data_IF_263177713497
#
_entry.id   IF_263177713497
#
_cell.length_a   1.000
_cell.length_b   1.000
_cell.length_c   1.000
_cell.angle_alpha   90.00
_cell.angle_beta   90.00
_cell.angle_gamma   90.00
#
_symmetry.space_group_name_H-M   'P 1'
#
loop_
_entity.id
_entity.type
_entity.pdbx_description
1 polymer ?
#
# COMPACT_ATOMS: atom_id res chain seq x y z
N UNK A 1 -13.76 -28.02 -6.65
CA UNK A 1 -14.68 -29.82 -6.80
C UNK A 1 -13.86 -31.04 -6.70
N UNK A 2 -13.23 -31.29 -5.68
CA UNK A 2 -12.84 -33.38 -5.94
C UNK A 2 -13.96 -33.77 -5.66
N UNK A 3 -13.78 -34.32 -7.43
CA UNK A 3 -15.44 -34.94 -8.17
C UNK A 3 -15.05 -36.40 -7.43
N UNK A 4 -16.03 -36.60 -6.59
CA UNK A 4 -16.29 -38.06 -5.84
C UNK A 4 -17.58 -38.53 -7.29
N UNK A 5 -17.18 -38.01 -8.42
CA UNK A 5 -18.14 -38.10 -9.50
C UNK A 5 -17.65 -39.56 -10.64
N UNK A 6 -16.64 -39.95 -9.94
CA UNK A 6 -16.06 -41.26 -11.01
C UNK A 6 -16.28 -42.52 -10.13
N UNK A 7 -17.04 -42.65 -9.49
CA UNK A 7 -17.20 -43.59 -8.33
C UNK A 7 -17.97 -44.85 -8.55
N UNK A 8 -19.01 -44.93 -9.78
CA UNK A 8 -19.75 -45.90 -9.99
C UNK A 8 -18.98 -47.57 -9.61
N UNK A 9 -17.25 -47.37 -10.41
CA UNK A 9 -16.72 -48.51 -9.82
C UNK A 9 -15.73 -48.65 -8.62
N UNK A 10 -16.08 -48.69 -7.49
CA UNK A 10 -15.44 -49.68 -6.63
C UNK A 10 -15.56 -48.82 -4.65
N UNK A 11 -16.37 -48.11 -4.69
CA UNK A 11 -16.69 -47.28 -3.66
C UNK A 11 -17.76 -47.57 -2.59
N UNK A 12 -17.96 -49.00 -2.04
CA UNK A 12 -18.74 -49.90 -1.48
C UNK A 12 -19.57 -48.72 -0.79
N UNK A 13 -19.24 -47.70 -0.12
CA UNK A 13 -19.50 -46.75 0.80
C UNK A 13 -19.29 -45.29 0.45
N UNK A 14 -20.21 -45.43 -0.61
CA UNK A 14 -20.18 -43.62 -1.17
C UNK A 14 -19.95 -42.82 -0.01
N UNK A 15 -21.35 -42.49 0.93
CA UNK A 15 -21.04 -41.20 2.18
C UNK A 15 -20.13 -41.55 2.97
N UNK A 16 -19.66 -42.58 3.19
CA UNK A 16 -18.61 -42.45 4.09
C UNK A 16 -17.30 -42.22 3.69
N UNK A 17 -16.96 -42.46 2.03
CA UNK A 17 -15.67 -41.87 1.42
C UNK A 17 -15.80 -40.08 1.34
N UNK A 18 -16.76 -40.00 0.63
CA UNK A 18 -17.46 -38.58 1.27
C UNK A 18 -17.00 -37.72 2.33
N UNK A 19 -17.41 -38.33 3.59
CA UNK A 19 -17.37 -38.06 4.51
C UNK A 19 -15.79 -37.67 4.98
N UNK A 20 -15.24 -38.96 4.59
CA UNK A 20 -13.71 -39.08 4.48
C UNK A 20 -12.60 -37.46 4.24
N UNK A 21 -13.23 -37.92 2.83
CA UNK A 21 -12.28 -36.97 1.65
C UNK A 21 -12.61 -35.52 2.29
N UNK A 22 -14.73 -34.78 2.62
CA UNK A 22 -14.27 -33.85 2.93
C UNK A 22 -13.91 -33.29 4.49
N UNK A 23 -13.26 -34.50 5.81
CA UNK A 23 -12.50 -34.32 6.65
C UNK A 23 -11.22 -33.70 6.13
N UNK A 24 -10.54 -34.73 5.52
CA UNK A 24 -9.05 -34.48 4.96
C UNK A 24 -8.78 -33.10 4.28
N UNK A 25 -9.82 -32.67 3.04
CA UNK A 25 -9.67 -31.42 3.23
C UNK A 25 -10.16 -30.29 3.89
N UNK A 26 -10.87 -30.39 5.18
CA UNK A 26 -10.89 -29.22 5.76
C UNK A 26 -9.86 -28.90 7.24
N UNK A 27 -9.32 -30.42 7.13
CA UNK A 27 -8.12 -30.21 8.19
C UNK A 27 -6.66 -30.11 7.35
N UNK A 28 -6.75 -30.32 6.33
CA UNK A 28 -5.28 -29.54 4.90
C UNK A 28 -5.64 -27.97 4.85
N UNK A 29 -7.18 -27.82 4.39
CA UNK A 29 -7.51 -26.13 4.78
C UNK A 29 -6.88 -25.79 5.81
N UNK A 30 -7.34 -26.10 6.85
CA UNK A 30 -7.11 -25.41 8.02
C UNK A 30 -5.52 -25.24 7.96
N UNK A 31 -4.87 -26.40 8.12
CA UNK A 31 -3.54 -26.26 8.20
C UNK A 31 -2.77 -25.57 7.19
N UNK A 32 -3.26 -25.44 5.80
CA UNK A 32 -2.61 -24.47 5.31
C UNK A 32 -2.88 -23.25 5.32
N UNK A 33 -4.34 -22.80 5.78
CA UNK A 33 -4.89 -21.52 5.62
C UNK A 33 -4.10 -20.59 6.67
N UNK A 34 -4.17 -21.64 8.05
CA UNK A 34 -4.27 -20.97 9.43
C UNK A 34 -3.29 -21.57 10.36
N UNK A 35 -2.05 -22.36 10.13
CA UNK A 35 -0.86 -22.80 10.35
C UNK A 35 -1.11 -23.99 11.64
N UNK A 36 -2.44 -24.14 11.54
CA UNK A 36 -2.83 -25.47 12.53
C UNK A 36 -2.30 -26.79 12.69
N UNK A 37 -1.15 -27.00 13.76
CA UNK A 37 -0.82 -27.91 14.14
C UNK A 37 -1.64 -29.20 14.30
N UNK A 38 -3.10 -29.25 13.70
CA UNK A 38 -3.41 -30.38 13.81
C UNK A 38 -3.44 -31.28 12.56
N UNK A 39 -3.23 -32.78 13.67
CA UNK A 39 -2.96 -33.72 12.87
C UNK A 39 -3.94 -33.96 12.11
N UNK A 40 -3.46 -34.48 10.73
CA UNK A 40 -4.43 -34.19 9.11
C UNK A 40 -4.91 -35.90 9.62
N UNK A 41 -4.56 -36.53 10.92
CA UNK A 41 -5.02 -37.82 11.37
C UNK A 41 -4.93 -38.72 11.44
N UNK A 42 -4.82 -39.52 12.10
CA UNK A 42 -5.43 -41.05 11.41
C UNK A 42 -6.68 -41.31 10.69
N UNK A 43 -6.61 -40.98 9.65
CA UNK A 43 -7.96 -41.17 8.37
C UNK A 43 -8.03 -42.91 8.18
N UNK A 44 -9.06 -43.64 8.37
CA UNK A 44 -9.01 -44.96 7.98
C UNK A 44 -9.80 -45.31 6.87
N UNK A 45 -9.07 -45.46 5.66
CA UNK A 45 -9.77 -45.77 4.59
C UNK A 45 -10.27 -47.10 4.21
N UNK A 46 -11.35 -47.40 4.76
CA UNK A 46 -12.09 -48.89 4.13
C UNK A 46 -11.64 -49.39 3.12
N UNK A 47 -11.91 -49.02 1.67
CA UNK A 47 -11.52 -49.09 0.57
C UNK A 47 -9.97 -48.56 -0.06
N UNK A 48 -9.65 -49.10 -1.12
CA UNK A 48 -8.45 -48.89 -2.41
C UNK A 48 -9.49 -47.68 -2.78
N UNK A 49 -8.68 -46.18 -2.47
CA UNK A 49 -8.31 -44.92 -3.12
C UNK A 49 -8.60 -45.02 -4.78
N UNK A 50 -9.99 -44.87 -5.59
CA UNK A 50 -9.79 -44.94 -6.91
C UNK A 50 -9.63 -43.36 -7.00
N UNK A 51 -9.94 -42.62 -8.38
CA UNK A 51 -9.60 -41.55 -8.86
C UNK A 51 -8.98 -40.68 -8.04
N UNK A 52 -9.91 -39.49 -7.49
CA UNK A 52 -9.15 -38.45 -6.54
C UNK A 52 -8.01 -38.81 -5.30
N UNK A 53 -8.68 -39.84 -5.08
CA UNK A 53 -7.41 -40.71 -3.26
C UNK A 53 -6.35 -41.14 -4.75
N UNK A 54 -6.89 -41.84 -5.89
CA UNK A 54 -5.36 -42.41 -6.37
C UNK A 54 -4.59 -41.29 -6.77
N UNK A 55 -4.65 -40.09 -7.33
CA UNK A 55 -3.96 -38.88 -7.26
C UNK A 55 -3.10 -38.57 -5.79
N UNK A 56 -3.23 -39.15 -4.40
CA UNK A 56 -2.48 -39.17 -3.54
C UNK A 56 -2.04 -40.12 -3.32
N UNK A 57 -1.63 -41.15 -4.49
CA UNK A 57 -1.18 -42.61 -4.34
C UNK A 57 0.81 -42.34 -4.48
N UNK A 58 1.10 -41.18 -4.57
CA UNK A 58 2.66 -41.02 -4.15
C UNK A 58 2.80 -41.00 -2.53
N UNK A 59 1.91 -40.86 -2.04
CA UNK A 59 1.65 -41.21 -0.47
C UNK A 59 1.72 -41.82 -0.05
N UNK A 60 1.71 -43.57 -1.00
CA UNK A 60 1.53 -44.70 -0.22
C UNK A 60 -0.12 -45.22 0.39
N UNK A 61 -1.21 -44.40 0.07
CA UNK A 61 -2.62 -44.63 0.21
C UNK A 61 -2.77 -45.75 0.43
N UNK A 62 -2.83 -46.63 1.33
CA UNK A 62 -2.97 -48.01 2.06
C UNK A 62 -4.70 -48.15 2.79
N UNK A 63 -5.28 -49.00 2.55
CA UNK A 63 -6.31 -49.20 3.11
C UNK A 63 -5.40 -49.59 4.80
N UNK A 64 -5.94 -47.87 5.38
CA UNK A 64 -5.82 -48.30 6.54
C UNK A 64 -5.61 -46.52 7.46
N UNK A 65 -4.42 -46.16 7.93
CA UNK A 65 -4.29 -45.24 8.35
C UNK A 65 -2.99 -44.72 7.79
N UNK A 66 -3.63 -42.85 7.11
CA UNK A 66 -2.44 -42.19 6.66
C UNK A 66 -1.48 -41.64 7.33
N UNK A 67 -0.44 -41.09 7.01
CA UNK A 67 0.48 -40.29 7.88
C UNK A 67 0.55 -38.80 7.56
N UNK A 68 0.07 -37.92 8.14
CA UNK A 68 -0.12 -36.45 7.36
C UNK A 68 1.00 -35.78 7.28
N UNK A 69 1.97 -36.00 7.31
CA UNK A 69 3.18 -35.60 6.11
C UNK A 69 3.10 -35.91 4.98
N UNK A 70 2.59 -37.51 4.59
CA UNK A 70 2.49 -37.94 3.69
C UNK A 70 1.77 -36.94 2.84
N UNK A 71 0.20 -37.26 3.39
CA UNK A 71 -0.35 -36.30 2.43
C UNK A 71 -0.31 -35.16 2.11
N UNK A 72 0.11 -34.29 3.23
CA UNK A 72 0.71 -32.72 2.94
C UNK A 72 1.73 -32.84 2.13
N UNK A 73 2.84 -33.76 1.44
CA UNK A 73 4.03 -33.35 0.77
C UNK A 73 2.94 -34.60 -0.59
N UNK A 74 2.70 -35.14 -0.81
CA UNK A 74 1.78 -35.74 -2.20
C UNK A 74 0.77 -35.15 -2.84
N UNK A 75 -0.22 -34.32 -1.73
CA UNK A 75 -1.72 -33.68 -2.24
C UNK A 75 -0.81 -31.95 -2.32
N UNK A 76 -0.19 -31.61 -2.02
CA UNK A 76 -0.25 -29.85 -1.47
C UNK A 76 1.57 -29.70 -2.08
N UNK A 77 2.00 -30.52 -2.58
CA UNK A 77 3.48 -30.12 -3.68
C UNK A 77 3.27 -29.04 -4.50
N UNK A 78 2.36 -29.22 -5.18
CA UNK A 78 1.65 -28.13 -6.17
C UNK A 78 1.54 -27.12 -5.76
N UNK A 79 0.59 -26.83 -4.48
CA UNK A 79 0.06 -25.83 -3.38
C UNK A 79 0.89 -25.14 -2.87
N UNK A 80 2.58 -26.08 -2.42
CA UNK A 80 3.53 -25.59 -1.81
C UNK A 80 4.21 -24.22 -2.53
N UNK A 81 3.84 -24.13 -3.49
CA UNK A 81 4.27 -23.21 -4.94
C UNK A 81 3.45 -21.78 -4.64
N UNK A 82 2.19 -21.99 -4.33
CA UNK A 82 1.38 -20.86 -4.05
C UNK A 82 0.78 -20.35 -3.18
N UNK A 83 0.95 -21.05 -1.59
CA UNK A 83 0.38 -20.48 -0.48
C UNK A 83 1.06 -21.00 0.78
N UNK A 84 1.88 -20.29 0.62
CA UNK A 84 2.54 -20.05 1.97
C UNK A 84 2.21 -19.13 2.82
N UNK A 85 1.14 -19.35 3.65
CA UNK A 85 0.60 -19.02 4.27
C UNK A 85 1.47 -19.19 6.00
N UNK A 86 2.38 -19.84 6.47
CA UNK A 86 3.33 -20.23 7.37
C UNK A 86 4.38 -18.99 7.54
N UNK A 87 4.37 -18.26 8.38
CA UNK A 87 4.91 -16.94 9.17
C UNK A 87 6.61 -17.28 9.23
N UNK A 88 7.02 -18.51 8.56
CA UNK A 88 8.51 -18.47 8.67
C UNK A 88 9.04 -17.92 7.15
N UNK A 89 9.57 -16.57 7.39
CA UNK A 89 10.12 -15.89 6.39
C UNK A 89 11.60 -16.38 6.27
N UNK A 90 11.82 -16.66 5.59
CA UNK A 90 13.08 -17.02 5.15
C UNK A 90 13.39 -15.62 4.37
N UNK A 91 14.06 -14.88 5.63
CA UNK A 91 14.34 -13.48 4.46
C UNK A 91 15.08 -13.25 3.72
N UNK A 92 15.23 -13.37 2.57
CA UNK A 92 16.07 -13.07 1.54
C UNK A 92 16.81 -11.96 1.79
N UNK A 93 18.07 -11.94 2.09
CA UNK A 93 19.03 -10.64 2.32
C UNK A 93 18.61 -9.44 1.35
N UNK A 94 18.80 -8.06 1.67
CA UNK A 94 18.48 -6.97 1.17
C UNK A 94 18.94 -6.87 -0.18
N UNK A 95 20.57 -7.20 -0.32
CA UNK A 95 21.38 -7.05 -1.39
C UNK A 95 21.27 -8.33 -2.44
N UNK A 96 20.54 -9.65 -2.16
CA UNK A 96 20.06 -10.80 -2.85
C UNK A 96 18.82 -10.32 -3.36
N UNK A 97 17.77 -9.73 -2.75
CA UNK A 97 16.66 -9.42 -3.20
C UNK A 97 16.91 -8.13 -4.40
N UNK A 98 17.13 -6.93 -4.09
CA UNK A 98 17.76 -6.10 -4.96
C UNK A 98 18.66 -6.54 -6.49
N UNK A 99 19.72 -7.39 -6.54
CA UNK A 99 20.21 -7.71 -7.28
C UNK A 99 19.00 -8.85 -8.27
N UNK A 100 18.26 -9.85 -7.60
CA UNK A 100 17.84 -10.72 -8.05
C UNK A 100 16.39 -10.48 -8.94
N UNK A 101 15.76 -9.52 -9.20
CA UNK A 101 14.43 -9.12 -9.68
C UNK A 101 14.66 -8.09 -10.61
N UNK A 102 15.55 -7.74 -11.02
CA UNK A 102 15.71 -6.45 -12.13
C UNK A 102 15.79 -6.48 -12.99
N UNK A 103 14.46 -6.06 -13.69
CA UNK A 103 13.82 -6.31 -14.75
C UNK A 103 14.10 -6.33 -15.78
N UNK A 104 14.96 -5.36 -15.96
CA UNK A 104 15.56 -5.12 -17.41
C UNK A 104 17.31 -4.88 -17.29
N UNK A 105 17.80 -5.99 -17.86
CA UNK A 105 19.28 -5.92 -17.52
C UNK A 105 20.21 -5.41 -18.55
N UNK A 106 19.61 -4.54 -19.73
CA UNK A 106 20.06 -3.76 -20.77
C UNK A 106 19.72 -2.25 -20.80
N UNK A 107 18.78 -2.08 -19.46
CA UNK A 107 18.50 -0.36 -19.07
C UNK A 107 19.74 -0.47 -18.43
N UNK A 108 20.08 1.08 -18.98
CA UNK A 108 21.16 2.18 -18.25
C UNK A 108 20.37 3.13 -17.42
N UNK A 109 20.40 3.45 -16.51
CA UNK A 109 19.29 4.46 -16.00
C UNK A 109 20.35 5.55 -15.55
N UNK A 110 20.07 7.11 -15.90
CA UNK A 110 20.76 8.07 -16.06
C UNK A 110 21.39 8.46 -14.43
N UNK A 111 21.76 8.76 -14.12
CA UNK A 111 21.97 9.29 -12.93
C UNK A 111 21.04 9.78 -12.19
N UNK A 112 20.34 10.70 -12.26
CA UNK A 112 19.09 11.39 -11.61
C UNK A 112 18.10 10.18 -11.86
N UNK A 113 17.69 9.57 -12.96
CA UNK A 113 17.05 8.23 -12.71
C UNK A 113 17.25 7.49 -11.56
N UNK A 114 18.67 7.01 -11.22
CA UNK A 114 19.07 6.14 -10.35
C UNK A 114 18.78 6.54 -9.31
N UNK A 115 19.21 8.24 -8.59
CA UNK A 115 18.87 8.72 -7.34
C UNK A 115 17.02 8.56 -7.21
N UNK A 116 16.73 7.78 -7.89
CA UNK A 116 14.90 8.01 -7.33
C UNK A 116 14.68 6.09 -7.05
N UNK A 117 15.36 5.87 -7.84
CA UNK A 117 15.43 4.27 -7.05
C UNK A 117 15.27 3.92 -5.49
N UNK A 118 14.46 3.46 -5.22
CA UNK A 118 13.96 3.45 -3.50
C UNK A 118 15.29 2.66 -3.06
N UNK A 119 16.04 3.24 -1.89
CA UNK A 119 17.20 2.45 -1.36
C UNK A 119 15.95 1.50 0.14
N UNK A 120 16.23 0.17 0.41
CA UNK A 120 15.88 -0.25 1.36
C UNK A 120 16.07 -0.34 2.63
N UNK A 121 15.71 0.85 3.33
CA UNK A 121 15.96 1.36 4.48
C UNK A 121 16.30 -0.22 5.50
N UNK A 122 17.28 -0.22 6.49
CA UNK A 122 18.41 -1.07 7.03
C UNK A 122 16.91 -2.21 8.36
N UNK A 123 15.86 -1.54 8.43
CA UNK A 123 15.14 -2.03 9.66
C UNK A 123 13.90 -2.93 9.17
N UNK A 124 13.68 -2.68 7.36
CA UNK A 124 13.24 -3.24 6.55
C UNK A 124 13.03 -4.84 6.40
N UNK A 125 12.09 -5.43 6.54
CA UNK A 125 12.12 -7.12 6.59
C UNK A 125 11.51 -6.60 5.09
N UNK A 126 11.38 -7.53 4.27
CA UNK A 126 10.85 -7.37 3.06
C UNK A 126 9.78 -8.83 2.87
N UNK A 127 8.31 -8.09 3.01
CA UNK A 127 7.27 -9.27 2.86
C UNK A 127 7.29 -10.41 1.97
N UNK A 128 7.07 -11.25 2.02
CA UNK A 128 6.82 -12.59 0.95
C UNK A 128 5.97 -12.00 0.09
N UNK A 129 5.04 -11.59 0.14
CA UNK A 129 4.03 -11.13 -0.85
C UNK A 129 5.03 -10.01 -1.67
N UNK A 130 5.61 -9.22 -1.19
CA UNK A 130 6.54 -7.79 -1.87
C UNK A 130 7.43 -8.69 -2.56
N UNK A 131 8.24 -9.86 -2.55
CA UNK A 131 9.24 -10.68 -3.25
C UNK A 131 8.30 -11.52 -4.28
N UNK A 132 6.99 -12.27 -3.95
CA UNK A 132 6.45 -13.06 -5.19
C UNK A 132 5.77 -11.74 -6.29
N UNK A 133 5.26 -10.94 -5.49
CA UNK A 133 5.29 -9.30 -6.55
C UNK A 133 6.24 -8.98 -7.42
N UNK A 134 7.82 -9.32 -7.32
CA UNK A 134 9.09 -9.46 -7.81
C UNK A 134 9.28 -10.30 -8.56
N UNK A 135 9.19 -11.62 -8.11
CA UNK A 135 9.12 -12.44 -8.83
C UNK A 135 8.46 -12.91 -10.07
N UNK A 136 7.12 -12.43 -10.18
CA UNK A 136 5.62 -12.66 -11.09
C UNK A 136 6.58 -12.22 -11.96
N UNK A 137 6.73 -10.27 -11.65
CA UNK A 137 7.18 -9.15 -12.67
C UNK A 137 7.99 -9.44 -13.48
N UNK A 138 9.38 -10.25 -13.10
CA UNK A 138 10.29 -10.77 -13.60
C UNK A 138 10.26 -12.15 -14.51
N UNK A 139 9.19 -12.89 -13.82
CA UNK A 139 9.45 -14.26 -14.35
C UNK A 139 8.57 -14.28 -15.83
N UNK A 140 7.57 -13.19 -15.91
CA UNK A 140 6.78 -12.67 -16.77
C UNK A 140 6.82 -11.64 -18.02
N UNK A 141 8.29 -11.08 -17.94
CA UNK A 141 8.39 -10.26 -18.76
C UNK A 141 8.80 -10.56 -20.19
N UNK A 142 8.90 -11.74 -20.46
CA UNK A 142 8.87 -12.65 -21.83
C UNK A 142 8.09 -13.51 -22.40
N UNK A 143 6.64 -13.17 -21.47
CA UNK A 143 5.56 -13.69 -21.91
C UNK A 143 4.82 -12.42 -23.01
N UNK A 144 3.41 -12.93 -23.41
CA UNK A 144 2.48 -11.64 -24.32
C UNK A 144 1.96 -10.98 -23.82
N UNK A 145 2.07 -11.36 -22.20
CA UNK A 145 1.57 -9.93 -21.68
C UNK A 145 1.86 -10.63 -19.65
N UNK A 146 3.16 -9.46 -19.84
CA UNK A 146 3.58 -9.17 -18.54
C UNK A 146 2.86 -8.80 -17.35
N UNK A 147 2.83 -9.23 -16.07
CA UNK A 147 2.35 -9.03 -14.86
C UNK A 147 2.68 -7.50 -14.34
N UNK A 148 2.13 -6.59 -14.74
CA UNK A 148 2.61 -5.33 -14.63
C UNK A 148 1.93 -4.19 -13.49
N UNK A 149 0.68 -4.87 -13.08
CA UNK A 149 -0.47 -3.95 -12.38
C UNK A 149 -0.47 -4.98 -11.08
N UNK A 150 -0.14 -4.19 -9.37
CA UNK A 150 -0.56 -4.91 -8.49
C UNK A 150 -1.30 -3.61 -7.91
N UNK A 151 -1.93 -4.48 -6.73
CA UNK A 151 -2.55 -4.04 -5.78
C UNK A 151 -2.05 -4.45 -4.30
N UNK A 152 -1.69 -3.32 -3.27
CA UNK A 152 -1.89 -3.83 -2.00
C UNK A 152 -3.12 -3.26 -1.00
N UNK A 153 -3.58 -4.20 -1.02
CA UNK A 153 -5.32 -3.32 0.49
C UNK A 153 -4.51 -4.00 1.77
N UNK A 154 -5.11 -3.16 2.36
CA UNK A 154 -4.95 -3.19 4.16
C UNK A 154 -5.64 -2.16 4.69
N UNK A 155 -5.47 -2.60 6.65
CA UNK A 155 -5.87 -1.31 7.13
C UNK A 155 -4.49 -0.47 6.94
N UNK A 156 -4.91 0.75 7.71
CA UNK A 156 -3.20 2.03 7.68
C UNK A 156 -2.76 1.01 8.51
N UNK A 157 -1.18 1.76 8.19
CA UNK A 157 0.25 1.56 8.72
C UNK A 157 0.45 0.01 8.77
N UNK A 158 -0.09 -0.82 7.65
CA UNK A 158 0.80 -2.39 7.47
C UNK A 158 1.70 -2.31 6.64
N UNK A 159 2.15 -0.98 6.16
CA UNK A 159 3.33 -0.71 5.01
C UNK A 159 3.17 -1.21 3.60
N UNK A 160 1.66 -0.96 3.46
CA UNK A 160 1.60 -0.77 1.74
C UNK A 160 2.67 0.13 0.92
N UNK A 161 3.26 1.70 1.21
CA UNK A 161 3.53 1.79 0.55
C UNK A 161 5.15 1.62 0.66
N UNK A 162 5.51 1.64 1.86
CA UNK A 162 7.19 0.63 2.03
C UNK A 162 6.97 -0.06 1.03
N UNK A 163 6.06 -0.91 1.02
CA UNK A 163 5.73 -2.53 -0.17
C UNK A 163 6.24 -2.17 -1.65
N UNK A 164 5.32 -1.17 -2.10
CA UNK A 164 5.69 -0.41 -3.38
C UNK A 164 6.93 0.37 -3.89
N UNK A 165 7.63 0.88 -2.67
CA UNK A 165 8.92 1.22 -2.31
C UNK A 165 9.98 0.21 -2.48
N UNK A 166 9.32 -0.94 -2.26
CA UNK A 166 10.69 -2.07 -2.14
C UNK A 166 10.19 -2.73 -3.17
N UNK A 167 9.26 -2.91 -3.92
CA UNK A 167 8.91 -3.50 -5.50
C UNK A 167 9.53 -2.82 -5.90
N UNK A 168 9.61 -1.41 -6.10
CA UNK A 168 10.50 -0.32 -7.18
C UNK A 168 12.03 -0.67 -7.01
N UNK A 169 12.58 -1.02 -5.61
CA UNK A 169 13.92 -1.22 -5.54
C UNK A 169 14.28 -2.56 -5.92
N UNK A 170 12.95 -3.82 -5.48
CA UNK A 170 14.04 -5.21 -6.19
C UNK A 170 13.43 -5.12 -7.62
N UNK A 171 12.86 -4.48 -8.54
CA UNK A 171 12.81 -4.20 -9.42
C UNK A 171 14.11 -3.39 -10.45
N UNK A 172 14.83 -2.67 -9.56
CA UNK A 172 15.64 -1.53 -9.74
C UNK A 172 14.69 -0.69 -11.11
N UNK A 173 13.66 -0.17 -10.82
CA UNK A 173 12.51 1.29 -11.28
C UNK A 173 12.83 2.36 -10.24
N UNK A 174 12.76 3.44 -11.49
CA UNK A 174 12.56 5.00 -10.79
C UNK A 174 11.27 4.71 -10.03
N UNK A 175 10.90 5.79 -9.17
CA UNK A 175 9.77 5.40 -8.11
C UNK A 175 9.24 6.62 -8.12
N UNK A 176 7.74 6.76 -8.79
CA UNK A 176 7.12 7.89 -8.81
C UNK A 176 5.46 7.90 -7.68
N UNK A 177 5.00 8.38 -7.26
CA UNK A 177 3.99 8.49 -6.33
C UNK A 177 2.90 10.09 -6.58
N UNK A 178 1.74 9.18 -6.51
CA UNK A 178 0.53 10.33 -6.91
C UNK A 178 -0.44 9.54 -5.75
N UNK A 179 -0.75 10.43 -4.88
CA UNK A 179 -1.76 10.41 -3.86
C UNK A 179 -2.94 11.28 -4.71
N UNK A 180 -3.84 10.33 -4.54
CA UNK A 180 -5.60 10.09 -4.72
C UNK A 180 -6.35 11.47 -3.34
N UNK A 181 -7.04 12.38 -3.84
CA UNK A 181 -7.94 13.00 -2.99
C UNK A 181 -9.56 13.07 -3.14
N UNK A 182 -10.16 13.07 -2.83
CA UNK A 182 -11.52 13.09 -2.66
C UNK A 182 -12.10 14.18 -4.44
N UNK A 183 -11.03 15.15 -4.62
CA UNK A 183 -11.58 15.96 -5.62
C UNK A 183 -10.56 15.56 -6.89
N UNK A 184 -9.65 14.47 -6.83
CA UNK A 184 -8.90 14.00 -8.20
C UNK A 184 -9.33 13.77 -9.22
N UNK A 185 -9.22 14.33 -10.30
CA UNK A 185 -10.11 14.40 -11.49
C UNK A 185 -8.84 13.21 -12.82
N UNK A 186 -9.51 13.04 -13.78
CA UNK A 186 -8.91 12.47 -14.66
C UNK A 186 -7.76 13.57 -15.34
N UNK A 187 -7.58 14.16 -15.35
CA UNK A 187 -6.37 15.68 -15.47
C UNK A 187 -5.53 15.22 -14.29
N UNK A 188 -5.35 15.21 -13.16
CA UNK A 188 -4.49 14.82 -12.75
C UNK A 188 -3.74 13.57 -12.95
N UNK A 189 -4.55 12.79 -12.99
CA UNK A 189 -3.20 11.33 -13.55
C UNK A 189 -3.01 11.59 -14.87
N UNK A 190 -3.73 12.49 -15.70
CA UNK A 190 -3.23 12.40 -17.14
C UNK A 190 -2.18 13.53 -17.73
N UNK A 191 -2.52 14.70 -16.31
CA UNK A 191 -1.73 15.84 -16.79
C UNK A 191 -2.48 17.04 -17.21
N UNK A 192 -2.16 17.91 -17.28
CA UNK A 192 -2.59 19.55 -17.52
C UNK A 192 -2.09 20.51 -18.92
N UNK A 193 -2.75 21.04 -19.51
CA UNK A 193 -2.45 22.04 -20.51
C UNK A 193 -2.63 23.49 -19.75
N UNK A 194 -1.07 23.90 -19.48
CA UNK A 194 -0.82 25.03 -18.43
C UNK A 194 -0.28 26.10 -19.32
N UNK A 195 -1.02 27.46 -19.29
CA UNK A 195 0.09 28.59 -19.87
C UNK A 195 1.37 28.51 -19.93
N UNK A 196 2.15 28.29 -20.97
CA UNK A 196 3.57 28.70 -20.82
C UNK A 196 3.70 30.03 -20.43
N UNK A 197 4.01 30.18 -19.17
CA UNK A 197 4.65 31.87 -18.38
C UNK A 197 6.37 31.48 -19.11
N UNK A 198 6.85 32.34 -19.65
CA UNK A 198 8.21 32.34 -19.95
C UNK A 198 8.98 33.22 -19.11
N UNK A 199 9.95 32.50 -18.45
CA UNK A 199 10.80 32.76 -16.96
C UNK A 199 11.52 34.15 -17.46
N UNK A 200 11.75 34.53 -18.56
CA UNK A 200 12.51 35.57 -18.84
C UNK A 200 10.70 36.76 -18.78
N UNK A 201 9.67 36.52 -18.90
CA UNK A 201 8.74 37.26 -18.41
C UNK A 201 8.28 37.79 -17.08
N UNK A 202 8.93 36.92 -15.97
CA UNK A 202 8.72 36.83 -14.71
C UNK A 202 9.52 37.47 -13.90
N UNK A 203 10.99 38.02 -14.96
CA UNK A 203 11.97 38.52 -14.36
C UNK A 203 11.58 40.10 -14.39
N UNK A 204 10.99 40.56 -15.51
CA UNK A 204 10.19 41.74 -15.13
C UNK A 204 9.63 42.16 -13.92
N UNK A 205 9.38 41.50 -13.69
CA UNK A 205 8.36 41.72 -12.63
C UNK A 205 9.19 41.69 -11.19
N UNK A 206 10.49 42.07 -11.22
CA UNK A 206 10.88 42.23 -10.17
C UNK A 206 10.80 43.15 -9.06
N UNK A 207 9.69 43.69 -8.66
CA UNK A 207 8.95 44.27 -7.68
C UNK A 207 7.95 43.67 -7.05
N UNK A 208 7.23 42.71 -6.98
CA UNK A 208 6.05 42.43 -6.56
C UNK A 208 6.33 41.60 -5.68
N UNK A 209 6.14 41.82 -4.86
CA UNK A 209 6.10 41.30 -3.24
C UNK A 209 5.69 39.31 -3.46
N UNK A 210 6.68 38.73 -2.41
CA UNK A 210 6.35 37.39 -2.70
C UNK A 210 5.23 36.33 -1.44
N UNK A 211 4.80 35.86 -2.06
CA UNK A 211 4.30 35.22 -1.11
C UNK A 211 4.57 35.12 0.54
N UNK A 212 5.60 35.43 0.87
CA UNK A 212 6.18 35.08 2.36
C UNK A 212 6.08 36.86 2.75
N UNK A 213 6.76 38.05 1.80
CA UNK A 213 6.48 39.22 2.03
C UNK A 213 4.73 39.63 2.26
N UNK A 214 3.82 38.92 1.81
CA UNK A 214 2.50 39.09 2.07
C UNK A 214 1.76 38.40 3.39
N UNK A 215 2.26 37.05 3.40
CA UNK A 215 2.08 36.62 4.91
C UNK A 215 2.66 37.39 6.46
N UNK A 216 3.91 37.51 6.08
CA UNK A 216 5.04 38.45 7.34
C UNK A 216 4.56 39.69 7.24
N UNK A 217 3.87 40.45 6.58
CA UNK A 217 3.88 41.75 6.73
C UNK A 217 2.84 42.28 5.36
N UNK A 218 1.06 41.76 5.09
CA UNK A 218 0.00 42.44 4.25
C UNK A 218 0.37 43.56 4.14
N UNK A 219 0.50 45.07 4.85
CA UNK A 219 0.22 46.07 5.22
C UNK A 219 1.65 46.68 4.17
N UNK A 220 2.93 45.86 3.81
CA UNK A 220 3.99 46.60 3.20
C UNK A 220 3.81 45.78 2.05
N UNK A 221 3.19 44.80 1.78
CA UNK A 221 2.89 44.62 0.57
C UNK A 221 2.13 45.01 -0.38
N UNK A 222 1.08 45.74 0.32
CA UNK A 222 0.08 46.01 -0.50
C UNK A 222 0.00 47.57 -0.99
N UNK A 223 1.08 47.94 -0.05
CA UNK A 223 1.67 49.61 -0.39
C UNK A 223 2.85 49.47 -1.70
N UNK A 224 3.82 47.88 -1.84
CA UNK A 224 3.95 47.90 -3.09
C UNK A 224 3.48 47.34 -4.51
N UNK A 225 2.07 47.28 -4.22
CA UNK A 225 1.37 47.02 -5.43
C UNK A 225 0.27 48.12 -5.42
N UNK A 226 0.06 48.93 -4.48
CA UNK A 226 -0.77 49.82 -4.87
C UNK A 226 -0.25 51.19 -4.52
N UNK A 227 1.00 51.16 -4.05
CA UNK A 227 1.31 52.56 -3.40
C UNK A 227 0.41 53.09 -2.80
N UNK A 228 -0.16 52.92 -2.11
CA UNK A 228 -1.00 53.61 -0.39
C UNK A 228 -1.20 52.58 0.76
N UNK A 229 -0.54 52.67 1.31
CA UNK A 229 -0.08 52.21 2.99
C UNK A 229 -1.99 51.80 3.51
N UNK A 230 -1.76 50.50 3.95
CA UNK A 230 -3.09 50.51 5.03
C UNK A 230 -2.56 49.53 5.57
N UNK A 231 -3.10 49.52 7.29
CA UNK A 231 -2.23 48.90 8.24
C UNK A 231 -3.28 47.78 8.49
N UNK A 232 -4.65 47.73 8.06
CA UNK A 232 -5.72 47.16 8.21
C UNK A 232 -5.73 45.86 7.15
N UNK A 233 -5.31 45.96 6.15
CA UNK A 233 -5.01 44.76 4.64
C UNK A 233 -5.47 43.74 5.34
N UNK A 234 -5.91 43.20 4.86
CA UNK A 234 -5.61 41.70 4.37
C UNK A 234 -5.16 40.95 4.03
N UNK A 235 -4.30 39.83 4.39
CA UNK A 235 -3.76 39.28 3.72
C UNK A 235 -4.34 38.32 1.75
N UNK A 236 -6.14 38.11 2.27
CA UNK A 236 -6.80 37.95 0.77
C UNK A 236 -7.04 38.96 -0.07
N UNK A 237 -7.09 40.81 0.77
CA UNK A 237 -6.98 41.66 0.12
C UNK A 237 -6.33 41.79 -0.91
N UNK A 238 -4.60 41.89 -0.23
CA UNK A 238 -3.58 41.57 -0.91
C UNK A 238 -3.27 40.64 -2.01
N UNK A 239 -3.94 39.09 -1.74
CA UNK A 239 -3.67 38.68 -2.97
C UNK A 239 -4.75 38.76 -4.26
N UNK A 240 -6.04 39.22 -3.87
CA UNK A 240 -6.96 39.94 -4.88
C UNK A 240 -6.16 40.90 -5.62
N UNK A 241 -5.50 41.78 -4.95
CA UNK A 241 -4.79 43.03 -5.85
C UNK A 241 -3.70 42.57 -7.02
N UNK A 242 -2.88 41.67 -6.24
CA UNK A 242 -1.83 40.71 -7.00
C UNK A 242 -2.19 40.30 -8.11
N UNK A 243 -3.34 39.48 -8.25
CA UNK A 243 -4.11 38.94 -9.12
C UNK A 243 -4.76 39.98 -10.20
N UNK A 244 -4.94 41.02 -9.60
CA UNK A 244 -5.49 42.13 -10.24
C UNK A 244 -4.15 42.98 -11.35
N UNK A 245 -3.54 43.42 -10.60
CA UNK A 245 -1.99 43.77 -11.02
C UNK A 245 -1.43 42.89 -12.14
N UNK A 246 -1.34 41.46 -11.77
CA UNK A 246 -0.97 40.42 -12.64
C UNK A 246 -1.49 41.01 -13.85
N UNK A 247 -3.22 40.45 -13.85
CA UNK A 247 -3.86 40.31 -14.98
C UNK A 247 -4.04 41.34 -15.71
N UNK A 248 -3.63 42.89 -15.45
CA UNK A 248 -3.81 43.98 -16.11
C UNK A 248 -2.45 44.12 -16.67
N UNK A 249 -1.32 43.98 -15.88
CA UNK A 249 -0.01 43.63 -16.72
C UNK A 249 -0.42 43.55 -18.04
N UNK A 250 -0.67 41.83 -18.05
CA UNK A 250 -1.13 40.47 -18.65
C UNK A 250 -1.99 40.99 -19.97
N UNK A 251 -2.65 41.95 -19.64
CA UNK A 251 -3.77 42.56 -20.77
C UNK A 251 -3.26 43.79 -21.41
N UNK A 252 -2.17 44.55 -21.25
CA UNK A 252 -1.53 45.43 -21.19
C UNK A 252 0.07 44.40 -22.44
N UNK A 253 0.37 43.60 -21.99
CA UNK A 253 1.08 43.13 -22.80
C UNK A 253 0.63 42.24 -23.75
N UNK A 254 -1.25 41.95 -23.67
CA UNK A 254 -1.46 41.35 -24.97
C UNK A 254 -1.85 42.42 -26.21
N UNK A 255 -2.26 43.35 -25.36
CA UNK A 255 -2.29 44.50 -26.24
C UNK A 255 -1.13 44.93 -27.26
N UNK A 256 0.14 44.87 -27.02
CA UNK A 256 1.63 44.87 -27.12
C UNK A 256 2.01 43.87 -28.07
N UNK A 257 1.57 42.41 -28.02
CA UNK A 257 2.39 41.10 -28.87
C UNK A 257 1.30 40.82 -29.19
N UNK A 258 0.50 40.55 -30.50
CA UNK A 258 -0.13 39.41 -31.50
C UNK A 258 0.39 38.33 -31.43
N UNK A 259 1.03 37.68 -30.60
CA UNK A 259 1.63 36.52 -30.33
C UNK A 259 0.26 35.53 -29.25
N UNK A 260 0.00 34.10 -30.13
CA UNK A 260 -0.72 33.70 -29.04
C UNK A 260 -0.06 32.84 -28.14
N UNK A 261 -1.02 33.06 -27.16
CA UNK A 261 -0.66 32.33 -25.69
C UNK A 261 -0.10 30.95 -26.00
N UNK A 262 1.04 30.18 -25.91
CA UNK A 262 1.47 28.99 -25.73
C UNK A 262 1.65 28.59 -24.75
N UNK A 263 0.83 27.28 -24.77
CA UNK A 263 0.40 26.51 -23.60
C UNK A 263 1.37 25.20 -23.69
N UNK A 264 1.97 25.06 -22.43
CA UNK A 264 2.44 23.77 -22.43
C UNK A 264 1.58 22.44 -21.98
N UNK A 265 2.12 21.62 -22.20
CA UNK A 265 1.21 20.06 -21.95
C UNK A 265 2.56 19.82 -21.02
N UNK A 266 2.08 19.28 -19.23
CA UNK A 266 2.73 18.63 -17.94
C UNK A 266 2.71 17.51 -17.62
N UNK A 267 3.35 17.11 -18.19
CA UNK A 267 3.71 15.20 -17.31
C UNK A 267 3.43 15.12 -16.50
N UNK A 268 2.37 14.05 -15.66
CA UNK A 268 2.18 13.95 -14.03
C UNK A 268 2.88 12.92 -13.79
N UNK A 269 3.38 12.66 -12.83
CA UNK A 269 4.54 11.40 -12.18
C UNK A 269 4.12 10.03 -12.81
N UNK A 270 2.24 9.49 -13.47
CA UNK A 270 1.79 8.56 -13.86
C UNK A 270 2.30 8.66 -15.49
N UNK A 271 2.26 9.84 -16.01
CA UNK A 271 2.65 10.12 -17.29
C UNK A 271 4.37 9.58 -17.50
N UNK A 272 5.05 10.27 -16.64
CA UNK A 272 6.27 10.20 -16.82
C UNK A 272 7.04 8.89 -16.58
N UNK A 273 6.14 8.13 -15.62
CA UNK A 273 6.43 6.63 -15.63
C UNK A 273 5.70 5.34 -16.65
N UNK A 274 4.97 6.32 -17.14
CA UNK A 274 4.30 5.14 -18.64
C UNK A 274 5.20 5.82 -19.74
N UNK A 275 5.39 6.70 -20.34
CA UNK A 275 6.79 6.98 -21.05
C UNK A 275 8.46 6.17 -21.07
N UNK A 276 8.57 6.28 -19.59
CA UNK A 276 10.41 6.02 -19.05
C UNK A 276 10.41 4.62 -18.81
N UNK A 277 9.14 3.67 -18.54
CA UNK A 277 9.25 2.63 -18.06
C UNK A 277 9.41 2.63 -16.60
N UNK A 278 9.14 3.05 -15.18
CA UNK A 278 9.09 3.37 -14.06
C UNK A 278 8.00 2.78 -13.06
N UNK A 279 8.35 2.90 -11.82
CA UNK A 279 7.11 2.02 -10.71
C UNK A 279 6.46 3.16 -10.81
N UNK A 280 5.32 3.75 -11.26
CA UNK A 280 4.09 4.50 -10.44
C UNK A 280 3.41 3.68 -9.17
N UNK A 281 3.36 4.37 -7.94
CA UNK A 281 2.43 4.62 -7.13
C UNK A 281 1.19 4.97 -7.26
N UNK A 282 0.16 4.39 -7.23
CA UNK A 282 -1.31 5.20 -6.94
C UNK A 282 -1.80 4.84 -5.70
N UNK A 283 -1.74 6.24 -4.95
CA UNK A 283 -2.30 5.75 -3.18
C UNK A 283 -3.61 6.08 -3.30
N UNK A 284 -4.49 5.71 -2.73
CA UNK A 284 -5.72 5.69 -1.89
C UNK A 284 -6.78 6.31 -2.89
N UNK A 285 -6.82 5.12 -3.88
CA UNK A 285 -7.81 5.58 -4.91
C UNK A 285 -9.28 5.58 -4.41
N UNK A 286 -9.78 4.67 -3.33
CA UNK A 286 -10.94 4.80 -3.17
C UNK A 286 -11.40 6.12 -2.54
N UNK A 287 -10.50 6.80 -1.94
CA UNK A 287 -11.22 8.43 -1.33
C UNK A 287 -11.82 9.18 -2.62
N UNK A 288 -11.62 8.56 -3.84
CA UNK A 288 -11.75 9.84 -5.24
C UNK A 288 -13.43 10.00 -5.02
N UNK A 289 -14.40 10.85 -4.63
CA UNK A 289 -15.99 11.10 -5.05
C UNK A 289 -16.30 10.43 -6.09
N UNK A 290 -15.81 10.58 -7.18
CA UNK A 290 -15.87 9.99 -8.90
C UNK A 290 -15.20 8.31 -9.07
N UNK A 291 -16.17 7.53 -8.57
CA UNK A 291 -14.40 6.14 -8.82
C UNK A 291 -14.59 5.76 -10.44
N UNK A 292 -15.29 6.51 -11.06
CA UNK A 292 -14.93 6.78 -12.34
C UNK A 292 -14.18 7.49 -13.00
N UNK A 293 -13.26 8.13 -12.52
CA UNK A 293 -11.97 8.63 -12.71
C UNK A 293 -10.66 7.53 -13.01
N UNK A 294 -10.81 6.32 -12.30
CA UNK A 294 -9.99 5.25 -12.74
C UNK A 294 -10.30 4.81 -13.86
N UNK A 295 -11.55 4.39 -14.00
CA UNK A 295 -12.22 3.91 -15.30
C UNK A 295 -11.37 4.60 -16.74
N UNK A 296 -11.22 5.87 -16.77
CA UNK A 296 -10.16 6.65 -18.13
C UNK A 296 -9.20 5.61 -18.20
N UNK A 297 -8.31 5.40 -16.95
CA UNK A 297 -7.21 4.37 -17.20
C UNK A 297 -7.47 2.79 -17.59
N UNK A 298 -8.49 1.95 -18.24
CA UNK A 298 -8.54 1.01 -18.63
C UNK A 298 -7.73 0.90 -19.61
N UNK A 299 -7.43 1.57 -20.85
CA UNK A 299 -6.79 0.83 -22.09
C UNK A 299 -6.12 1.27 -21.28
N UNK A 300 -4.58 1.71 -20.83
CA UNK A 300 -3.68 1.67 -20.22
C UNK A 300 -3.32 0.37 -19.30
N UNK A 301 -4.63 0.14 -18.84
CA UNK A 301 -4.03 -1.21 -17.83
C UNK A 301 -4.50 -2.26 -18.54
N UNK A 302 -5.34 -2.76 -19.58
CA UNK A 302 -5.24 -3.33 -20.80
C UNK A 302 -4.40 -3.59 -21.48
N UNK A 303 -4.90 -4.69 -22.32
CA UNK A 303 -3.88 -5.12 -23.46
C UNK A 303 -3.70 -3.96 -24.64
N UNK A 304 -4.23 -2.89 -24.43
CA UNK A 304 -4.23 -1.85 -25.74
C UNK A 304 -2.57 -1.24 -24.98
N UNK A 305 -2.74 -0.84 -24.05
CA UNK A 305 -1.17 -0.58 -23.57
C UNK A 305 -1.19 1.10 -23.38
N UNK A 306 -2.26 1.34 -23.60
CA UNK A 306 -2.06 3.01 -24.50
C UNK A 306 -2.95 3.69 -24.04
N UNK A 307 -2.47 5.04 -23.84
CA UNK A 307 -3.30 6.44 -22.68
C UNK A 307 -3.89 7.71 -24.13
N UNK A 308 -4.68 7.95 -23.64
CA UNK A 308 -4.91 9.57 -24.49
C UNK A 308 -4.83 10.54 -24.16
N UNK A 309 -3.45 11.79 -24.08
CA UNK A 309 -3.36 12.42 -23.67
C UNK A 309 -4.16 13.43 -23.57
N UNK A 310 -4.28 14.46 -22.60
CA UNK A 310 -5.53 15.89 -23.11
C UNK A 310 -4.66 17.15 -24.13
N UNK A 311 -3.35 16.57 -24.52
CA UNK A 311 -2.66 17.19 -25.38
C UNK A 311 -3.09 17.04 -26.95
N UNK A 312 -3.66 15.52 -27.13
CA UNK A 312 -3.87 14.69 -28.13
C UNK A 312 -2.97 13.38 -28.90
N UNK A 313 -2.43 13.41 -28.09
CA UNK A 313 -1.28 12.44 -28.05
C UNK A 313 -1.48 10.96 -27.25
N UNK A 314 -0.91 10.50 -28.24
CA UNK A 314 -1.54 9.16 -27.82
C UNK A 314 0.22 7.82 -27.09
N UNK A 315 0.05 7.94 -26.13
CA UNK A 315 1.36 7.65 -25.58
C UNK A 315 1.68 5.79 -25.34
N UNK A 316 2.30 5.12 -24.91
CA UNK A 316 2.21 3.43 -25.00
C UNK A 316 3.39 3.54 -24.00
N UNK A 317 2.23 2.65 -22.98
CA UNK A 317 3.00 1.85 -21.59
C UNK A 317 4.57 1.42 -21.92
N UNK A 318 5.64 2.38 -21.57
CA UNK A 318 6.82 0.90 -21.63
C UNK A 318 6.51 -0.18 -20.88
N UNK A 319 6.90 -1.27 -21.34
CA UNK A 319 7.27 -2.63 -21.14
C UNK A 319 7.98 -2.85 -19.50
N UNK A 320 8.46 -1.98 -19.25
CA UNK A 320 8.69 -2.37 -18.00
C UNK A 320 8.15 -1.34 -16.48
N UNK A 321 6.93 -0.50 -16.96
CA UNK A 321 5.98 0.38 -16.79
C UNK A 321 5.54 -0.56 -15.71
N UNK A 322 5.54 -0.45 -14.01
CA UNK A 322 4.60 -1.19 -13.12
C UNK A 322 3.86 0.11 -12.28
N UNK A 323 2.76 -0.67 -12.42
CA UNK A 323 1.88 0.33 -11.53
C UNK A 323 1.33 -0.90 -10.35
N UNK A 324 1.39 0.11 -9.33
CA UNK A 324 0.77 -0.27 -7.68
C UNK A 324 -0.35 0.52 -7.33
N UNK A 325 -1.24 0.19 -7.26
CA UNK A 325 -2.61 0.35 -6.39
C UNK A 325 -2.20 -0.01 -4.69
N UNK A 326 -2.37 1.20 -4.00
CA UNK A 326 -2.29 1.20 -2.96
C UNK A 326 -3.19 1.71 -2.17
N UNK A 327 -4.10 0.80 -1.01
CA UNK A 327 -5.59 1.41 -0.83
C UNK A 327 -5.62 0.82 0.85
N UNK A 328 -6.46 1.43 1.53
CA UNK A 328 -7.48 1.27 2.45
C UNK A 328 -8.28 0.54 2.26
N UNK A 329 -8.92 -0.57 3.10
CA UNK A 329 -10.24 -1.07 3.24
C UNK A 329 -11.01 -0.54 4.55
N UNK A 330 -11.66 -1.18 4.62
CA UNK A 330 -12.71 -0.53 6.49
C UNK A 330 -11.86 0.63 6.67
N UNK A 331 -11.63 1.83 5.88
CA UNK A 331 -11.75 3.51 6.59
C UNK A 331 -12.98 4.04 6.31
N UNK A 332 -13.29 4.82 6.86
CA UNK A 332 -14.57 6.18 7.25
C UNK A 332 -13.97 7.11 6.12
N UNK A 333 -14.88 7.09 4.80
CA UNK A 333 -14.47 7.60 4.28
C UNK A 333 -13.91 7.05 2.40
N UNK A 334 -13.75 5.45 2.88
CA UNK A 334 -13.00 5.30 1.75
C UNK A 334 -14.56 4.31 0.66
N UNK A 335 -14.49 4.50 -0.84
CA UNK A 335 -15.66 4.32 -1.42
C UNK A 335 -15.02 3.01 -2.23
N UNK A 336 -16.14 1.62 -2.56
CA UNK A 336 -15.54 0.46 -3.57
C UNK A 336 -14.63 1.24 -4.63
N UNK A 337 -14.16 -0.02 -4.69
CA UNK A 337 -13.05 0.34 -6.15
C UNK A 337 -14.05 -0.01 -7.40
N UNK A 338 -14.13 0.72 -8.11
CA UNK A 338 -14.41 -0.10 -9.82
C UNK A 338 -14.12 -1.56 -10.15
N UNK A 339 -14.96 -1.98 -10.19
CA UNK A 339 -14.82 -3.75 -10.39
C UNK A 339 -13.93 -4.03 -11.69
N UNK A 340 -14.56 -2.96 -12.86
CA UNK A 340 -13.51 -3.14 -14.43
C UNK A 340 -12.03 -2.96 -13.80
N UNK A 341 -11.91 -2.06 -12.92
CA UNK A 341 -9.69 -1.29 -12.37
C UNK A 341 -9.62 -2.55 -11.92
N UNK A 342 -10.12 -3.36 -10.59
CA UNK A 342 -9.49 -4.44 -9.71
C UNK A 342 -9.21 -5.67 -11.11
N UNK A 343 -10.25 -5.90 -11.85
CA UNK A 343 -10.35 -6.94 -13.25
C UNK A 343 -8.71 -6.54 -13.71
N UNK A 344 -8.19 -6.13 -13.78
CA UNK A 344 -7.44 -5.44 -14.56
C UNK A 344 -6.03 -5.85 -13.73
N UNK A 345 -5.94 -5.74 -12.64
CA UNK A 345 -4.71 -6.48 -11.34
C UNK A 345 -4.14 -7.71 -11.99
N UNK A 346 -3.07 -7.95 -11.72
CA UNK A 346 -2.47 -9.15 -11.74
C UNK A 346 -2.17 -10.08 -10.75
N UNK A 347 -2.40 -8.93 -9.82
CA UNK A 347 -1.94 -9.59 -8.48
C UNK A 347 -2.83 -8.00 -7.50
N UNK A 348 -4.08 -9.09 -6.36
CA UNK A 348 -4.28 -8.10 -5.21
C UNK A 348 -3.79 -9.14 -4.35
N UNK A 349 -3.09 -8.34 -3.48
CA UNK A 349 -2.33 -8.90 -2.54
C UNK A 349 -3.34 -8.05 -0.79
N UNK A 350 -3.98 -8.69 0.10
CA UNK A 350 -4.51 -8.02 1.25
C UNK A 350 -2.66 -8.18 2.33
N UNK A 351 -2.44 -6.83 2.87
CA UNK A 351 -1.20 -6.95 3.99
C UNK A 351 -2.02 -6.66 4.79
N UNK A 352 -2.00 -7.98 5.69
CA UNK A 352 -2.77 -7.98 6.87
C UNK A 352 -1.93 -7.35 7.84
N UNK A 353 -1.82 -6.79 8.80
CA UNK A 353 -1.01 -6.36 10.61
C UNK A 353 -0.29 -7.54 10.58
N UNK A 354 1.32 -7.27 11.13
CA UNK A 354 2.10 -8.03 11.00
C UNK A 354 1.92 -8.15 12.83
N UNK A 355 2.47 -9.86 12.63
CA UNK A 355 2.03 -10.71 14.19
C UNK A 355 3.33 -9.58 14.97
N UNK A 356 2.98 -10.36 16.06
CA UNK A 356 3.50 -8.99 17.44
C UNK A 356 4.68 -8.91 17.24
N UNK A 357 5.52 -10.39 17.26
CA UNK A 357 6.88 -10.44 17.79
C UNK A 357 7.81 -9.57 15.86
N UNK A 358 7.22 -9.31 14.71
CA UNK A 358 7.55 -8.77 13.84
C UNK A 358 7.20 -7.10 14.09
N UNK A 359 5.65 -7.10 14.46
CA UNK A 359 6.07 -5.65 15.26
C UNK A 359 6.96 -4.98 16.30
N UNK A 360 7.40 -5.80 17.35
CA UNK A 360 8.42 -5.29 18.40
C UNK A 360 9.61 -5.48 17.55
N UNK A 361 9.83 -6.10 16.84
CA UNK A 361 11.10 -6.01 15.77
C UNK A 361 11.59 -4.66 14.66
N UNK A 362 10.48 -4.38 14.28
CA UNK A 362 10.41 -3.18 13.55
C UNK A 362 10.55 -1.85 13.69
N UNK A 363 9.41 -1.91 15.50
CA UNK A 363 9.39 -0.65 16.10
C UNK A 363 11.01 -0.62 17.43
N UNK A 364 11.50 -1.89 17.13
CA UNK A 364 12.86 -1.15 17.73
C UNK A 364 13.99 -1.12 16.45
N UNK A 365 14.38 -1.44 15.81
CA UNK A 365 14.91 -0.90 14.48
C UNK A 365 14.56 0.27 13.99
N UNK A 366 13.41 0.90 13.92
CA UNK A 366 13.08 2.41 13.58
C UNK A 366 13.22 3.19 14.50
N UNK A 367 13.02 2.68 15.95
CA UNK A 367 12.98 3.26 17.24
C UNK A 367 14.56 3.76 17.38
N UNK A 368 15.20 2.35 17.45
CA UNK A 368 16.42 2.38 18.49
C UNK A 368 16.45 2.74 19.38
N UNK A 369 15.24 2.06 19.85
CA UNK A 369 14.72 1.49 21.11
C UNK A 369 15.59 0.01 22.09
N UNK A 370 16.37 0.15 23.29
CA UNK A 370 17.36 -0.82 23.65
C UNK A 370 15.81 -1.59 24.76
N UNK A 371 14.51 -1.16 24.97
CA UNK A 371 14.17 -1.78 26.04
C UNK A 371 12.90 -2.62 25.76
N UNK A 372 13.31 -3.99 24.65
CA UNK A 372 12.05 -5.38 24.14
C UNK A 372 11.26 -5.19 25.22
N UNK A 373 11.48 -5.26 26.23
CA UNK A 373 10.20 -5.51 26.94
C UNK A 373 9.24 -4.59 27.06
N UNK A 374 9.72 -3.52 27.42
CA UNK A 374 8.33 -2.16 27.56
C UNK A 374 7.87 -2.33 25.73
N UNK A 375 8.64 -2.50 24.87
CA UNK A 375 8.45 -2.17 23.61
C UNK A 375 6.76 -3.20 23.35
N UNK A 376 7.48 -4.19 23.51
CA UNK A 376 6.55 -5.37 23.60
C UNK A 376 5.38 -5.61 24.03
N UNK A 377 5.25 -4.77 25.44
CA UNK A 377 3.72 -4.37 26.51
C UNK A 377 3.72 -3.51 25.76
N UNK A 378 3.67 -2.47 25.05
CA UNK A 378 3.18 -1.43 24.49
C UNK A 378 2.81 -1.96 22.68
N UNK A 379 3.46 -2.52 22.51
CA UNK A 379 3.00 -3.76 21.39
C UNK A 379 1.50 -4.11 21.29
N UNK A 380 1.41 -5.06 22.69
CA UNK A 380 0.29 -5.64 23.26
C UNK A 380 -0.87 -4.44 23.17
N UNK A 381 -0.49 -3.84 23.62
CA UNK A 381 -1.33 -3.09 24.20
C UNK A 381 -2.13 -1.72 22.79
N UNK A 382 -1.27 -1.98 22.04
CA UNK A 382 -1.90 -1.32 21.00
C UNK A 382 -2.61 -2.26 19.87
N UNK A 383 -2.55 -3.65 19.75
CA UNK A 383 -3.31 -4.88 19.53
C UNK A 383 -4.44 -4.76 20.00
N UNK A 384 -4.27 -4.43 21.61
CA UNK A 384 -5.76 -4.72 22.32
C UNK A 384 -6.67 -3.98 22.07
N UNK A 385 -5.98 -2.16 22.01
CA UNK A 385 -7.06 -1.08 21.33
C UNK A 385 -7.85 -1.19 20.25
N UNK A 386 -6.82 -1.81 18.95
CA UNK A 386 -7.61 -1.88 17.98
C UNK A 386 -8.56 -3.31 17.75
N UNK A 387 -8.04 -4.01 18.54
CA UNK A 387 -9.42 -5.24 18.71
C UNK A 387 -10.37 -4.25 19.49
N UNK A 388 -10.24 -3.58 20.96
CA UNK A 388 -11.16 -2.93 20.91
C UNK A 388 -12.04 -2.23 20.10
N UNK A 389 -11.62 -1.20 19.36
CA UNK A 389 -12.48 -0.59 18.47
C UNK A 389 -12.88 -1.53 17.55
N UNK A 390 -12.31 -2.48 16.89
CA UNK A 390 -13.34 -3.39 16.00
C UNK A 390 -14.55 -3.83 16.92
N UNK A 391 -14.25 -4.90 18.38
CA UNK A 391 -15.26 -5.22 18.89
C UNK A 391 -16.62 -4.00 18.92
N UNK A 392 -16.01 -3.15 19.54
CA UNK A 392 -17.50 -2.00 19.19
C UNK A 392 -17.48 -1.01 18.82
N UNK A 393 -16.76 -1.42 17.36
CA UNK A 393 -17.68 -0.55 16.02
C UNK A 393 -17.14 0.70 16.32
N UNK A 394 -16.02 1.43 16.53
CA UNK A 394 -15.34 2.83 16.48
C UNK A 394 -14.65 2.67 15.18
N UNK A 395 -15.70 3.47 14.53
CA UNK A 395 -15.14 3.66 12.83
C UNK A 395 -13.86 4.47 12.91
N UNK A 396 -13.70 5.35 13.50
CA UNK A 396 -12.82 6.55 13.31
C UNK A 396 -11.49 6.25 14.43
N UNK A 397 -11.58 4.78 14.90
CA UNK A 397 -10.85 4.41 15.77
C UNK A 397 -9.41 3.48 15.04
N UNK A 398 -8.78 4.99 15.13
CA UNK A 398 -6.92 4.26 14.36
C UNK A 398 -5.85 4.30 15.60
N UNK A 399 -5.63 2.45 15.45
CA UNK A 399 -4.32 2.42 16.52
C UNK A 399 -3.61 0.92 15.60
N UNK A 400 -2.12 1.15 15.06
CA UNK A 400 -1.24 0.66 15.01
C UNK A 400 0.18 1.05 15.02
N UNK A 401 0.71 0.42 13.87
CA UNK A 401 2.52 -0.13 14.01
C UNK A 401 2.43 1.94 14.16
N UNK A 402 2.25 2.80 13.50
CA UNK A 402 2.50 4.22 13.19
C UNK A 402 2.53 4.95 14.24
N UNK A 403 1.52 4.83 15.29
CA UNK A 403 0.84 5.20 16.51
C UNK A 403 1.82 4.73 17.78
N UNK A 404 2.07 3.13 17.39
CA UNK A 404 2.93 2.47 18.58
C UNK A 404 4.72 2.93 18.24
N UNK A 405 5.06 3.54 16.95
CA UNK A 405 6.44 3.96 16.93
C UNK A 405 6.23 5.49 17.52
N UNK A 406 5.59 6.15 17.53
CA UNK A 406 5.75 7.95 17.99
C UNK A 406 5.26 7.33 19.54
N UNK A 407 4.58 6.13 20.07
CA UNK A 407 4.68 6.43 21.67
C UNK A 407 5.73 5.55 22.54
N UNK A 408 6.52 4.68 21.32
CA UNK A 408 8.39 4.82 22.04
C UNK A 408 8.73 5.65 21.95
N UNK A 409 8.66 6.04 20.60
CA UNK A 409 9.53 7.74 20.57
C UNK A 409 9.32 8.96 22.01
N UNK A 410 8.06 8.57 21.95
CA UNK A 410 7.57 9.85 22.86
C UNK A 410 8.21 8.98 24.38
N UNK A 411 8.00 7.90 24.86
CA UNK A 411 8.99 7.26 26.01
C UNK A 411 10.68 7.22 25.91
N UNK A 412 11.18 7.17 25.09
CA UNK A 412 12.74 7.32 25.37
C UNK A 412 12.71 8.63 25.75
N UNK A 413 11.55 9.46 25.47
CA UNK A 413 11.84 11.37 25.74
C UNK A 413 11.46 11.36 27.42
N UNK A 414 10.46 10.69 27.80
CA UNK A 414 9.95 10.98 28.83
C UNK A 414 10.11 10.12 29.83
N UNK A 415 10.42 8.94 29.54
CA UNK A 415 10.59 7.78 30.56
C UNK A 415 9.61 7.62 31.18
N UNK A 416 8.27 7.75 31.13
CA UNK A 416 7.45 7.32 31.72
C UNK A 416 6.11 6.75 30.14
N UNK A 417 6.11 5.41 30.63
CA UNK A 417 5.25 4.96 29.31
C UNK A 417 3.69 5.34 29.42
N UNK A 418 2.54 5.89 30.37
CA UNK A 418 1.53 6.24 30.47
C UNK A 418 1.28 7.75 30.22
N UNK A 419 2.59 8.43 30.40
CA UNK A 419 2.55 9.58 30.18
C UNK A 419 2.58 9.76 28.37
N UNK A 420 3.38 9.10 27.96
CA UNK A 420 3.87 8.88 26.56
C UNK A 420 2.75 8.68 25.80
N UNK A 421 2.06 7.83 26.21
CA UNK A 421 0.19 7.08 25.49
C UNK A 421 -0.81 8.43 25.89
N UNK A 422 -0.63 9.16 27.02
CA UNK A 422 -1.47 10.28 26.70
C UNK A 422 -1.97 10.85 25.55
N UNK A 423 0.06 11.49 24.98
CA UNK A 423 0.27 12.22 23.98
C UNK A 423 0.30 11.58 22.64
N UNK A 424 0.50 10.75 22.25
CA UNK A 424 0.43 9.84 20.97
C UNK A 424 -0.50 8.94 21.07
N UNK A 425 -1.31 8.13 21.74
CA UNK A 425 -2.27 7.13 20.93
C UNK A 425 -3.45 7.33 21.62
N UNK A 426 -3.61 7.64 23.04
CA UNK A 426 -4.99 7.99 23.83
C UNK A 426 -5.52 9.22 23.04
N UNK A 427 -4.72 10.87 22.75
CA UNK A 427 -4.97 11.48 21.94
C UNK A 427 -5.45 11.12 19.96
N UNK A 428 -5.15 10.47 19.74
CA UNK A 428 -5.21 10.13 18.51
C UNK A 428 -6.36 8.91 17.47
N UNK A 429 -6.80 8.02 18.77
CA UNK A 429 -6.97 6.70 18.96
C UNK A 429 -8.51 6.95 18.35
N UNK A 430 -9.29 8.16 18.98
CA UNK A 430 -10.82 8.45 18.69
C UNK A 430 -10.97 9.78 19.06
N UNK A 431 -12.18 10.57 18.00
CA UNK A 431 -12.30 11.88 18.28
C UNK A 431 -13.30 11.57 19.73
N UNK A 432 -13.94 10.92 19.69
CA UNK A 432 -15.09 10.53 20.83
C UNK A 432 -14.25 10.15 22.58
N UNK A 433 -14.64 11.11 23.22
CA UNK A 433 -13.81 11.63 24.67
C UNK A 433 -14.35 10.39 25.83
N UNK A 434 -15.81 9.93 25.39
CA UNK A 434 -16.16 8.24 25.87
C UNK A 434 -15.45 7.18 25.73
N UNK A 435 -15.60 6.96 24.39
CA UNK A 435 -14.57 5.89 24.33
C UNK A 435 -13.35 6.33 24.30
N UNK A 436 -12.49 7.23 24.46
CA UNK A 436 -11.07 7.24 24.90
C UNK A 436 -11.02 7.01 26.22
N UNK A 437 -12.04 6.91 27.34
CA UNK A 437 -11.44 6.86 28.57
C UNK A 437 -12.03 5.37 28.90
N UNK A 438 -12.94 4.75 28.43
CA UNK A 438 -13.21 3.49 28.24
C UNK A 438 -12.18 2.59 27.51
N UNK A 439 -11.37 2.92 26.25
CA UNK A 439 -9.95 2.27 25.85
C UNK A 439 -9.07 2.48 27.12
N UNK A 440 -8.63 3.89 27.67
CA UNK A 440 -7.40 4.14 28.72
C UNK A 440 -7.79 2.98 29.72
N UNK A 441 -9.15 2.61 30.03
CA UNK A 441 -9.52 2.04 31.51
C UNK A 441 -9.05 0.42 31.18
N UNK A 442 -9.66 0.04 29.62
CA UNK A 442 -10.14 -1.36 29.35
C UNK A 442 -8.32 -2.07 28.81
N UNK A 443 -7.94 -1.18 28.09
CA UNK A 443 -6.78 -1.21 27.12
C UNK A 443 -5.62 -1.20 28.09
N UNK A 444 -5.57 0.30 28.77
CA UNK A 444 -4.24 0.81 29.17
C UNK A 444 -3.82 -0.01 30.34
N UNK A 445 -4.73 0.69 31.44
CA UNK A 445 -4.61 0.69 32.71
C UNK A 445 -4.10 -0.82 33.13
N UNK A 446 -5.30 -1.30 32.53
CA UNK A 446 -5.48 -2.85 32.94
C UNK A 446 -4.06 -3.79 32.53
N UNK A 447 -3.60 -3.70 31.69
CA UNK A 447 -2.07 -4.13 31.07
C UNK A 447 -1.01 -3.57 32.20
N UNK A 448 -0.94 -2.40 32.14
CA UNK A 448 0.36 -1.50 32.65
C UNK A 448 0.03 -2.14 34.55
N UNK A 449 -1.16 -2.20 35.04
CA UNK A 449 -1.57 -3.12 36.52
C UNK A 449 -0.67 -4.18 36.44
N UNK A 450 -1.24 -5.17 35.52
CA UNK A 450 -0.85 -6.61 35.45
C UNK A 450 1.13 -6.57 35.23
N UNK A 451 1.66 -6.00 34.68
CA UNK A 451 3.11 -5.40 34.30
C UNK A 451 3.74 -5.09 35.46
N UNK A 452 2.89 -4.43 36.63
CA UNK A 452 3.63 -3.47 36.95
C UNK A 452 3.31 -4.89 38.99
N UNK A 453 2.59 -5.69 38.75
CA UNK A 453 2.20 -7.34 40.26
C UNK A 453 3.41 -8.37 39.20
N UNK A 454 4.30 -8.17 38.42
CA UNK A 454 5.31 -9.19 38.24
C UNK A 454 6.41 -8.65 38.07
N UNK A 455 6.87 -7.75 38.42
CA UNK A 455 8.44 -6.44 38.95
C UNK A 455 8.63 -6.89 39.90
#
# INVERSE_FOLDING_TARGET
EMCIRDSDDGFPDLPKAAETAAVLCDNVYRRIRYGDSLPIGNIKVDTPANGVLQRLTPLNIQKGVYAPTEIIQGTFQVLKGGHHYTASAVSIPKEDFVDKYILSNSRTLTSQEESTVPILEDWYVIPKEIQRICEHAKLTTDSKQPMRNFMLRGPAGTGKTEGAKAIAAGLHLPYRCITCSANTEIFDLLGQILPDVDEKQLSLVGELPSFQDITLDPATAYEKLTGTYDEKVSENTVYEELIHHISEEMKQKQAATSNSQQFRYVDTPLVEAIRNGYLVEIQEPTVIANPGVLVGLNSLLDRCNSVFLPNGEVIHRHPDTTIVVTTNHDYAGCRPMNQSVISRMNMVIDMDEPDEETMVERVLAITGCSDKKSVRTMTQIVRSIAQYCQDNLITDGCCGVRELIAWVQSFMVCGDIQEAAHYTILSSVTADSESRIEIEGSCLDTVLASCLLYT
#
